data_IF_075462999902
#
_entry.id   IF_075462999902
#
_cell.length_a   1.000
_cell.length_b   1.000
_cell.length_c   1.000
_cell.angle_alpha   90.00
_cell.angle_beta   90.00
_cell.angle_gamma   90.00
#
_symmetry.space_group_name_H-M   'P 1'
#
loop_
_entity.id
_entity.type
_entity.pdbx_description
1 polymer ?
#
# COMPACT_ATOMS: atom_id res chain seq x y z
N UNK A 1 22.97 18.05 25.05
CA UNK A 1 21.86 16.89 24.79
C UNK A 1 22.05 16.76 23.26
N UNK A 2 22.87 16.24 22.56
CA UNK A 2 23.28 16.50 20.91
C UNK A 2 22.06 16.15 20.06
N UNK A 3 22.11 15.98 18.88
CA UNK A 3 21.36 15.86 18.10
C UNK A 3 21.46 14.03 17.68
N UNK A 4 22.62 13.70 18.14
CA UNK A 4 23.05 11.79 17.78
C UNK A 4 22.24 11.45 18.66
N UNK A 5 21.65 11.74 20.04
CA UNK A 5 20.79 11.13 20.91
C UNK A 5 19.27 11.05 20.76
N UNK A 6 18.63 12.24 19.70
CA UNK A 6 17.21 12.24 19.10
C UNK A 6 16.95 11.58 17.74
N UNK A 7 18.37 11.34 17.12
CA UNK A 7 18.13 10.20 16.09
C UNK A 7 18.42 8.87 16.34
N UNK A 8 18.99 8.63 17.36
CA UNK A 8 19.56 7.17 18.25
C UNK A 8 17.99 7.33 18.44
N UNK A 9 16.91 7.61 19.04
CA UNK A 9 15.68 7.60 19.59
C UNK A 9 14.56 7.72 18.74
N UNK A 10 14.70 8.24 17.67
CA UNK A 10 13.81 8.04 15.99
C UNK A 10 13.69 6.64 15.64
N UNK A 11 15.01 6.05 15.93
CA UNK A 11 15.31 4.98 15.20
C UNK A 11 14.62 3.86 16.21
N UNK A 12 14.36 4.09 17.28
CA UNK A 12 13.33 3.29 18.59
C UNK A 12 11.99 2.51 17.54
N UNK A 13 11.42 1.44 17.64
CA UNK A 13 9.96 0.96 17.02
C UNK A 13 9.33 1.97 17.02
N UNK A 14 8.84 2.61 18.45
CA UNK A 14 7.81 3.43 18.38
C UNK A 14 7.02 4.47 17.49
N UNK A 15 8.46 5.56 17.54
CA UNK A 15 8.56 6.48 16.68
C UNK A 15 8.17 5.78 15.13
N UNK A 16 9.18 4.68 14.81
CA UNK A 16 9.24 3.97 13.47
C UNK A 16 7.84 3.76 12.68
N UNK A 17 6.78 3.25 14.00
CA UNK A 17 5.85 2.79 13.85
C UNK A 17 4.78 3.70 13.41
N UNK A 18 4.72 4.68 14.01
CA UNK A 18 3.78 6.32 14.53
C UNK A 18 4.29 7.08 13.22
N UNK A 19 5.31 7.34 12.89
CA UNK A 19 5.75 8.31 11.77
C UNK A 19 6.04 7.45 10.79
N UNK A 20 6.48 6.53 10.64
CA UNK A 20 7.13 5.49 9.09
C UNK A 20 5.24 4.62 8.88
N UNK A 21 4.61 4.07 9.65
CA UNK A 21 3.72 3.12 9.28
C UNK A 21 2.26 3.97 9.04
N UNK A 22 2.23 4.12 10.19
CA UNK A 22 0.53 5.47 10.18
C UNK A 22 0.40 6.37 9.04
N UNK A 23 1.58 7.10 8.73
CA UNK A 23 0.77 8.30 7.94
C UNK A 23 1.07 7.21 6.00
N UNK A 24 1.85 6.47 6.15
CA UNK A 24 1.86 5.49 4.76
C UNK A 24 0.82 4.38 4.46
N UNK A 25 0.18 4.52 5.81
CA UNK A 25 -1.33 3.72 5.92
C UNK A 25 -2.51 4.43 5.38
N UNK A 26 -2.61 5.48 5.98
CA UNK A 26 -3.59 6.49 5.78
C UNK A 26 -3.13 7.31 4.56
N UNK A 27 -2.00 7.39 3.55
CA UNK A 27 -1.83 7.61 2.48
C UNK A 27 -2.29 7.16 1.20
N UNK A 28 -2.55 5.61 1.47
CA UNK A 28 -3.04 4.63 0.65
C UNK A 28 -4.47 4.30 0.67
N UNK A 29 -4.91 5.07 1.71
CA UNK A 29 -5.85 4.56 1.91
C UNK A 29 -7.28 6.12 1.88
N UNK A 30 -6.40 6.73 1.19
CA UNK A 30 -7.18 8.27 1.09
C UNK A 30 -8.52 8.10 -0.05
N UNK A 31 -9.76 8.40 0.70
CA UNK A 31 -10.53 7.99 -0.16
C UNK A 31 -11.44 9.36 0.32
N UNK A 32 -12.41 9.95 -0.43
CA UNK A 32 -13.52 11.60 -0.58
C UNK A 32 -14.32 11.04 0.17
N UNK A 33 -14.68 9.93 0.53
CA UNK A 33 -16.21 9.07 1.40
C UNK A 33 -16.54 10.08 2.96
N UNK A 34 -17.04 10.70 3.14
CA UNK A 34 -17.39 11.33 4.33
C UNK A 34 -17.51 10.24 5.09
N UNK A 35 -16.86 11.10 6.21
CA UNK A 35 -17.04 10.12 7.94
C UNK A 35 -15.95 9.21 7.83
N UNK A 36 -15.48 9.49 9.33
CA UNK A 36 -14.48 8.01 9.91
C UNK A 36 -14.68 7.03 9.60
N UNK A 37 -15.51 6.27 9.73
CA UNK A 37 -15.65 4.63 9.67
C UNK A 37 -15.45 4.15 8.17
N UNK A 38 -16.17 4.97 7.32
CA UNK A 38 -16.01 4.53 5.96
C UNK A 38 -14.71 4.91 5.50
N UNK A 39 -13.97 5.74 5.58
CA UNK A 39 -12.42 5.96 5.60
C UNK A 39 -11.38 5.00 6.09
N UNK A 40 -11.98 4.11 7.56
CA UNK A 40 -10.91 3.65 8.26
C UNK A 40 -11.52 2.35 7.46
N UNK A 41 -12.90 1.60 6.71
CA UNK A 41 -12.91 0.44 6.66
C UNK A 41 -12.40 0.84 4.72
N UNK A 42 -12.24 1.76 4.11
CA UNK A 42 -11.62 1.77 3.02
C UNK A 42 -9.61 2.21 2.88
N UNK A 43 -9.08 2.42 3.91
CA UNK A 43 -7.96 1.73 5.08
C UNK A 43 -7.87 0.43 5.03
N UNK A 44 -8.55 -0.14 5.96
CA UNK A 44 -8.42 -1.47 6.25
C UNK A 44 -8.72 -1.99 4.63
N UNK A 45 -9.72 -1.82 3.64
CA UNK A 45 -9.20 -2.66 2.28
C UNK A 45 -7.94 -2.73 1.52
N UNK A 46 -7.35 -1.63 1.96
CA UNK A 46 -6.48 -1.48 1.18
C UNK A 46 -4.85 -1.80 1.75
N UNK A 47 -5.28 -1.88 2.70
CA UNK A 47 -4.21 -2.62 3.41
C UNK A 47 -4.13 -4.24 3.36
N UNK A 48 -5.47 -4.50 3.30
CA UNK A 48 -5.82 -6.27 2.96
C UNK A 48 -5.40 -6.58 1.56
N UNK A 49 -5.76 -5.79 0.66
CA UNK A 49 -5.48 -5.66 -0.41
C UNK A 49 -4.60 -4.71 -1.15
N UNK A 50 -3.06 -5.00 -0.96
CA UNK A 50 -2.40 -3.86 -1.55
C UNK A 50 -2.71 -3.82 -3.02
N UNK A 51 -3.03 -4.41 -3.94
CA UNK A 51 -3.13 -4.19 -5.34
C UNK A 51 -4.48 -3.09 -5.31
N UNK A 52 -5.75 -3.17 -4.70
CA UNK A 52 -7.05 -2.29 -4.55
C UNK A 52 -6.52 -0.96 -3.96
N UNK A 53 -5.28 -0.48 -3.07
CA UNK A 53 -4.86 0.01 -2.92
C UNK A 53 -3.72 0.83 -3.59
N UNK A 54 -2.49 -0.02 -4.05
CA UNK A 54 -2.49 0.76 -5.64
C UNK A 54 -3.06 1.14 -6.57
N UNK A 55 -4.15 0.01 -6.60
CA UNK A 55 -4.90 1.09 -8.55
C UNK A 55 -4.83 2.37 -8.75
N UNK A 56 -5.70 2.58 -7.50
CA UNK A 56 -5.91 4.09 -7.74
C UNK A 56 -4.92 5.00 -8.17
N UNK A 57 -3.68 4.96 -7.13
CA UNK A 57 -2.36 5.47 -7.00
C UNK A 57 -1.80 5.47 -8.72
N UNK A 58 -1.33 4.15 -8.77
CA UNK A 58 -0.44 3.60 -10.00
C UNK A 58 -1.40 3.82 -11.51
N UNK A 59 -2.57 3.42 -11.70
CA UNK A 59 -3.36 3.54 -12.85
C UNK A 59 -4.37 4.31 -13.04
N UNK A 60 -4.30 5.85 -12.31
CA UNK A 60 -5.05 6.58 -12.80
C UNK A 60 -3.94 7.72 -12.83
N UNK A 61 -4.46 7.95 -13.67
CA UNK A 61 -3.04 9.31 -14.55
C UNK A 61 -3.53 10.49 -13.75
N UNK A 62 -2.30 11.32 -13.86
CA UNK A 62 -2.23 12.49 -12.20
C UNK A 62 -3.65 13.55 -13.06
N UNK A 63 -4.52 13.20 -13.87
CA UNK A 63 -5.62 13.83 -14.88
C UNK A 63 -6.54 13.81 -13.58
N UNK A 64 -7.24 15.40 -13.39
CA UNK A 64 -8.28 15.88 -12.63
C UNK A 64 -9.25 15.26 -12.80
N UNK A 65 -9.91 14.50 -14.33
CA UNK A 65 -11.21 14.39 -14.69
C UNK A 65 -11.24 12.96 -14.48
N UNK A 66 -9.92 11.97 -14.53
CA UNK A 66 -9.84 10.33 -14.05
C UNK A 66 -9.55 10.19 -13.11
N UNK A 67 -8.98 11.13 -11.91
CA UNK A 67 -9.14 10.77 -10.24
C UNK A 67 -11.30 10.98 -10.15
N UNK A 68 -11.41 12.12 -10.41
CA UNK A 68 -13.06 11.74 -10.01
C UNK A 68 -13.61 10.70 -10.60
N UNK A 69 -13.32 10.58 -11.68
CA UNK A 69 -14.10 9.40 -12.42
C UNK A 69 -14.31 8.29 -11.88
N UNK A 70 -13.01 7.97 -10.99
CA UNK A 70 -12.59 6.63 -10.73
C UNK A 70 -13.70 6.43 -9.55
N UNK A 71 -14.03 7.67 -9.04
CA UNK A 71 -15.01 7.14 -7.55
C UNK A 71 -16.63 6.92 -7.79
N UNK A 72 -16.89 7.27 -9.09
CA UNK A 72 -18.19 6.96 -9.75
C UNK A 72 -18.36 5.60 -9.57
N UNK A 73 -19.56 4.94 -9.57
CA UNK A 73 -20.65 3.80 -9.96
C UNK A 73 -20.11 3.76 -11.41
N UNK A 74 -20.69 2.31 -11.80
CA UNK A 74 -20.87 2.54 -13.38
C UNK A 74 -22.30 2.70 -14.25
N UNK A 75 -23.14 3.09 -12.91
CA UNK A 75 -24.49 3.90 -13.51
C UNK A 75 -24.30 5.22 -14.23
N UNK A 76 -23.22 5.62 -13.84
CA UNK A 76 -22.80 6.70 -14.30
C UNK A 76 -22.72 7.28 -15.50
N UNK A 77 -21.98 6.03 -16.03
CA UNK A 77 -21.24 5.72 -17.73
C UNK A 77 -22.34 5.29 -18.55
N UNK A 78 -22.84 6.06 -19.84
CA UNK A 78 -23.28 5.75 -20.58
C UNK A 78 -22.26 5.14 -22.13
N UNK A 79 -22.31 4.03 -22.45
CA UNK A 79 -21.52 3.95 -23.47
C UNK A 79 -21.75 4.07 -25.03
N UNK A 80 -20.63 4.07 -25.89
CA UNK A 80 -21.19 4.91 -27.17
C UNK A 80 -22.52 4.10 -28.23
N UNK A 81 -23.06 3.33 -27.56
CA UNK A 81 -24.94 2.51 -28.53
C UNK A 81 -25.70 3.13 -27.56
N UNK A 82 -25.54 3.56 -26.63
CA UNK A 82 -26.28 4.52 -25.57
C UNK A 82 -26.90 3.93 -24.13
N UNK A 83 -25.99 2.46 -24.13
CA UNK A 83 -26.88 1.73 -23.28
C UNK A 83 -25.80 2.07 -21.56
N UNK A 84 -26.31 2.15 -20.64
CA UNK A 84 -25.58 2.28 -19.37
C UNK A 84 -24.39 0.93 -19.29
N UNK A 85 -22.93 1.39 -18.92
CA UNK A 85 -22.30 0.80 -18.62
C UNK A 85 -22.05 -0.22 -17.66
N UNK A 86 -21.66 -1.29 -18.20
CA UNK A 86 -22.45 -2.70 -17.03
C UNK A 86 -21.14 -2.86 -16.03
N UNK A 87 -20.14 -2.00 -16.17
CA UNK A 87 -19.05 -1.77 -15.32
C UNK A 87 -18.00 -0.47 -15.60
N UNK A 88 -17.29 -0.10 -14.42
CA UNK A 88 -16.64 0.97 -13.96
C UNK A 88 -15.56 1.10 -15.34
N UNK A 89 -15.17 2.22 -15.86
CA UNK A 89 -13.91 2.57 -16.96
C UNK A 89 -13.04 2.85 -16.16
N UNK A 90 -12.37 1.49 -15.81
CA UNK A 90 -11.16 1.18 -14.97
C UNK A 90 -10.35 0.69 -15.02
N UNK A 91 -8.84 0.92 -15.45
CA UNK A 91 -7.56 -0.39 -15.83
C UNK A 91 -7.91 -1.61 -16.86
N UNK A 92 -8.54 -2.09 -16.68
CA UNK A 92 -8.62 -3.27 -18.04
C UNK A 92 -9.90 -3.23 -18.29
N UNK A 93 -11.19 -2.32 -18.40
CA UNK A 93 -12.08 -1.64 -18.83
C UNK A 93 -11.88 0.01 -19.16
N UNK A 94 -10.80 0.16 -19.00
CA UNK A 94 -10.53 1.56 -18.93
C UNK A 94 -11.30 2.19 -20.69
N UNK A 95 -11.47 3.45 -20.25
CA UNK A 95 -12.55 4.29 -21.44
C UNK A 95 -12.00 5.76 -21.17
N UNK A 96 -12.08 6.56 -22.32
CA UNK A 96 -11.91 8.33 -21.98
C UNK A 96 -13.26 8.70 -21.76
N UNK A 97 -13.57 9.70 -20.63
CA UNK A 97 -14.30 9.71 -20.19
C UNK A 97 -14.64 11.33 -20.86
N UNK A 98 -15.88 11.60 -21.87
CA UNK A 98 -16.37 12.85 -22.35
C UNK A 98 -16.67 13.35 -21.46
N UNK A 99 -16.31 14.54 -20.51
CA UNK A 99 -16.82 15.61 -19.70
C UNK A 99 -17.51 16.68 -20.86
N UNK A 100 -18.55 17.65 -20.31
CA UNK A 100 -18.89 18.53 -20.51
C UNK A 100 -18.05 20.33 -19.92
N UNK A 101 -18.41 21.26 -20.24
CA UNK A 101 -17.29 21.57 -19.40
C UNK A 101 -18.15 22.28 -17.72
N UNK A 102 -19.46 22.50 -17.95
CA UNK A 102 -20.14 22.01 -16.96
C UNK A 102 -19.88 21.29 -15.35
N UNK A 103 -19.50 19.83 -16.74
CA UNK A 103 -18.56 18.83 -15.32
C UNK A 103 -17.57 18.80 -15.41
N UNK A 104 -16.92 19.71 -15.76
CA UNK A 104 -15.45 19.82 -15.32
C UNK A 104 -15.46 20.62 -14.26
N UNK A 105 -15.98 22.14 -14.52
CA UNK A 105 -15.94 22.82 -13.69
C UNK A 105 -16.31 22.20 -12.18
N UNK A 106 -17.43 21.33 -11.97
CA UNK A 106 -17.93 20.78 -10.73
C UNK A 106 -16.63 19.18 -10.26
N UNK A 107 -16.01 18.59 -11.62
CA UNK A 107 -15.26 17.99 -11.44
C UNK A 107 -13.54 18.98 -10.41
N UNK A 108 -13.55 19.51 -10.93
CA UNK A 108 -12.71 20.41 -10.10
C UNK A 108 -12.93 21.14 -8.81
N UNK A 109 -14.01 21.21 -8.33
CA UNK A 109 -14.70 21.40 -7.05
C UNK A 109 -14.14 20.44 -5.99
N UNK A 110 -13.94 19.22 -7.02
CA UNK A 110 -13.82 17.82 -6.09
C UNK A 110 -12.19 17.63 -5.64
N UNK A 111 -11.26 18.53 -6.28
CA UNK A 111 -9.60 18.36 -6.33
C UNK A 111 -9.34 19.30 -5.52
N UNK A 112 -8.39 19.27 -4.49
CA UNK A 112 -7.25 20.48 -3.93
C UNK A 112 -6.22 19.80 -4.14
N UNK A 113 -4.98 20.62 -3.38
CA UNK A 113 -3.64 20.25 -3.51
C UNK A 113 -3.28 19.70 -2.02
N UNK A 114 -2.65 18.65 -2.09
CA UNK A 114 -2.37 17.80 -0.91
C UNK A 114 -1.90 18.75 0.14
N UNK A 115 -1.86 19.08 1.48
CA UNK A 115 -1.19 19.99 2.06
C UNK A 115 -0.07 19.45 2.40
N UNK A 116 0.83 21.12 2.74
CA UNK A 116 2.50 20.56 2.43
C UNK A 116 2.27 19.57 4.09
N UNK A 117 1.70 19.79 5.22
CA UNK A 117 1.86 18.84 6.45
C UNK A 117 1.62 16.97 5.80
N UNK A 118 0.87 17.00 4.58
CA UNK A 118 0.39 15.80 4.20
C UNK A 118 1.66 15.01 3.60
N UNK A 119 2.14 15.83 2.49
CA UNK A 119 3.40 15.93 2.15
C UNK A 119 4.88 15.48 2.46
N UNK A 120 5.04 16.50 3.76
CA UNK A 120 5.98 16.18 4.60
C UNK A 120 5.83 14.92 5.59
N UNK A 121 4.82 14.28 5.86
CA UNK A 121 4.16 13.25 6.43
C UNK A 121 4.33 11.99 5.68
N UNK A 122 4.06 12.20 4.47
CA UNK A 122 4.40 10.94 3.41
C UNK A 122 6.26 10.79 3.12
N UNK A 123 6.77 12.19 3.16
CA UNK A 123 7.72 12.17 3.03
C UNK A 123 8.73 11.34 4.38
N UNK A 124 8.19 11.64 5.37
CA UNK A 124 8.93 11.40 7.05
C UNK A 124 8.77 9.11 6.35
N UNK A 125 7.46 9.11 5.94
CA UNK A 125 7.36 7.71 6.02
C UNK A 125 8.57 6.87 4.87
N UNK A 126 9.09 7.95 4.07
CA UNK A 126 9.51 7.40 3.23
C UNK A 126 10.66 7.01 3.60
N UNK A 127 11.13 8.21 4.06
CA UNK A 127 12.87 8.09 4.72
C UNK A 127 12.77 6.64 5.80
N UNK A 128 11.97 6.50 6.74
CA UNK A 128 11.96 5.27 7.39
C UNK A 128 11.95 3.92 6.51
N UNK A 129 11.35 3.78 5.32
CA UNK A 129 11.23 3.15 4.52
C UNK A 129 12.43 2.61 3.94
N UNK A 130 13.25 4.02 3.44
CA UNK A 130 13.99 3.63 3.01
C UNK A 130 15.84 3.39 3.39
N UNK A 131 15.14 4.12 4.50
CA UNK A 131 16.86 3.60 5.84
C UNK A 131 16.76 1.92 6.52
N UNK A 132 15.26 1.80 6.39
CA UNK A 132 15.23 0.04 6.73
C UNK A 132 15.66 -0.85 5.40
N UNK A 133 15.47 -0.39 4.02
CA UNK A 133 16.43 -1.14 3.09
C UNK A 133 17.33 -1.09 3.22
N UNK A 134 18.05 0.18 3.27
CA UNK A 134 19.94 0.35 3.16
C UNK A 134 20.32 -0.42 4.53
N UNK A 135 19.34 -0.15 5.72
CA UNK A 135 20.27 -0.80 6.79
C UNK A 135 19.68 -2.21 6.82
N UNK A 136 18.57 -2.96 5.98
CA UNK A 136 18.84 -4.40 6.11
C UNK A 136 19.61 -4.94 5.05
N UNK A 137 20.10 -4.22 3.78
CA UNK A 137 21.09 -4.83 3.00
C UNK A 137 22.32 -4.68 3.77
N UNK A 138 22.53 -3.45 4.40
CA UNK A 138 24.19 -3.58 5.33
C UNK A 138 24.12 -4.43 6.66
N UNK A 139 22.90 -5.15 6.76
CA UNK A 139 23.02 -5.99 8.20
C UNK A 139 22.76 -7.46 7.17
N UNK A 140 22.49 -7.68 5.94
CA UNK A 140 22.94 -8.99 5.47
C UNK A 140 24.16 -9.41 4.90
N UNK A 141 24.84 -8.05 4.17
CA UNK A 141 26.22 -8.34 4.16
C UNK A 141 27.51 -8.17 5.11
N UNK A 142 27.09 -7.63 5.95
CA UNK A 142 27.87 -7.31 7.56
C UNK A 142 27.84 -7.92 8.31
N UNK A 143 28.66 -8.11 9.62
CA UNK A 143 29.16 -8.56 11.06
C UNK A 143 27.90 -8.99 11.60
N UNK A 144 27.60 -10.17 12.17
CA UNK A 144 26.93 -10.26 13.20
C UNK A 144 26.12 -9.44 14.18
N UNK A 145 25.25 -8.54 14.21
CA UNK A 145 24.87 -7.52 15.77
C UNK A 145 23.91 -8.18 16.56
N UNK A 146 24.23 -8.00 17.46
CA UNK A 146 23.21 -8.56 18.83
C UNK A 146 22.05 -7.44 18.93
N UNK A 147 21.87 -6.92 18.16
CA UNK A 147 21.42 -5.42 17.80
C UNK A 147 20.21 -5.98 16.82
N UNK A 148 18.71 -6.18 17.12
CA UNK A 148 17.17 -6.34 16.58
C UNK A 148 16.87 -6.05 15.88
N UNK A 149 16.11 -5.92 14.91
CA UNK A 149 15.91 -5.39 13.51
C UNK A 149 14.60 -4.42 13.98
N UNK A 150 15.04 -3.30 13.49
CA UNK A 150 14.31 -1.97 14.03
C UNK A 150 13.79 -1.26 12.61
N UNK A 151 13.59 -2.22 11.33
CA UNK A 151 13.18 -1.65 9.97
C UNK A 151 11.52 -2.25 9.65
N UNK A 152 10.45 -2.59 10.47
CA UNK A 152 9.29 -2.58 10.58
C UNK A 152 8.98 -2.08 9.52
N UNK A 153 9.04 -0.58 8.92
CA UNK A 153 8.48 -0.12 7.83
C UNK A 153 9.01 -0.35 6.51
N UNK A 154 9.67 -1.20 6.24
CA UNK A 154 10.11 -1.99 5.21
C UNK A 154 8.81 -2.76 4.62
N UNK A 155 7.93 -3.63 5.71
CA UNK A 155 6.87 -4.32 5.33
C UNK A 155 5.99 -3.23 4.56
N UNK A 156 5.86 -2.23 4.58
CA UNK A 156 5.27 -1.27 3.48
C UNK A 156 5.98 -0.93 2.46
N UNK A 157 7.25 -1.37 1.89
CA UNK A 157 7.82 -0.71 0.70
C UNK A 157 6.91 -0.65 -0.53
N UNK A 158 5.76 -1.57 -0.44
CA UNK A 158 5.16 -1.19 -1.69
C UNK A 158 3.72 -0.20 -2.07
N UNK A 159 3.98 0.56 -0.42
CA UNK A 159 2.94 2.00 -0.45
C UNK A 159 4.02 2.57 -1.38
N UNK A 160 5.41 2.59 -1.49
CA UNK A 160 6.23 3.83 -2.13
C UNK A 160 5.38 4.43 -3.68
N UNK A 161 4.56 3.99 -4.59
CA UNK A 161 4.26 4.24 -5.65
C UNK A 161 2.73 5.71 -5.04
N UNK A 162 2.20 5.24 -4.16
CA UNK A 162 1.10 6.23 -3.70
C UNK A 162 2.14 7.66 -2.83
N UNK A 163 2.96 7.22 -2.45
CA UNK A 163 4.14 8.52 -1.56
C UNK A 163 4.50 9.02 -2.64
N UNK A 164 4.96 8.36 -3.64
CA UNK A 164 5.28 9.30 -5.19
C UNK A 164 4.66 10.25 -5.52
N UNK A 165 3.30 9.50 -5.85
CA UNK A 165 2.38 9.90 -6.23
C UNK A 165 1.92 11.33 -5.45
N UNK A 166 1.53 11.39 -3.92
CA UNK A 166 1.38 12.18 -3.05
C UNK A 166 2.07 13.45 -3.11
N UNK A 167 3.39 13.13 -3.45
CA UNK A 167 4.71 13.68 -3.03
C UNK A 167 4.56 14.70 -4.13
N UNK A 168 4.97 14.20 -5.68
CA UNK A 168 5.08 14.95 -6.60
C UNK A 168 4.14 15.08 -7.60
N UNK A 169 2.76 13.90 -6.84
CA UNK A 169 1.79 14.96 -8.03
C UNK A 169 0.66 15.55 -7.39
N UNK A 170 0.78 16.33 -5.82
CA UNK A 170 0.22 17.29 -5.53
C UNK A 170 -1.12 17.16 -5.16
N UNK A 171 -2.36 16.65 -6.45
CA UNK A 171 -3.33 16.90 -6.29
C UNK A 171 -4.16 15.40 -5.30
N UNK A 172 -5.16 15.77 -4.67
CA UNK A 172 -6.27 14.77 -4.36
C UNK A 172 -7.45 15.28 -4.08
N UNK A 173 -8.45 13.96 -4.09
CA UNK A 173 -9.84 14.42 -3.92
C UNK A 173 -10.60 14.88 -2.31
N UNK A 174 -10.59 15.70 -2.14
CA UNK A 174 -11.29 16.30 -1.15
C UNK A 174 -12.96 16.14 -0.55
N UNK A 175 -13.63 17.11 -2.04
CA UNK A 175 -15.44 16.34 -1.70
C UNK A 175 -15.70 14.90 -2.70
N UNK A 176 -16.65 14.52 -2.11
CA UNK A 176 -16.99 13.26 -2.81
C UNK A 176 -17.37 13.51 -3.80
N UNK A 177 -17.23 13.24 -5.00
CA UNK A 177 -17.55 12.72 -6.65
C UNK A 177 -18.94 12.53 -6.62
N UNK A 178 -19.26 11.52 -5.46
CA UNK A 178 -20.68 10.54 -5.99
C UNK A 178 -21.56 11.38 -4.83
N UNK A 179 -21.09 12.69 -4.79
CA UNK A 179 -22.35 13.51 -4.18
C UNK A 179 -22.43 15.05 -5.41
N UNK A 180 -21.02 15.45 -5.33
CA UNK A 180 -21.30 16.31 -6.39
C UNK A 180 -21.75 16.24 -7.67
N UNK A 181 -21.42 14.74 -8.47
CA UNK A 181 -21.70 14.54 -9.55
C UNK A 181 -23.31 13.28 -9.77
N UNK A 182 -23.89 13.21 -8.63
CA UNK A 182 -24.88 12.68 -8.27
C UNK A 182 -25.84 12.23 -9.75
N UNK A 183 -26.27 13.37 -10.58
CA UNK A 183 -27.36 13.52 -11.39
C UNK A 183 -26.61 13.40 -12.43
N UNK A 184 -25.03 13.24 -12.51
CA UNK A 184 -24.21 13.62 -14.21
C UNK A 184 -23.89 12.04 -14.80
N UNK A 185 -24.35 12.34 -16.15
CA UNK A 185 -24.12 11.04 -16.76
C UNK A 185 -23.01 11.24 -17.55
N UNK A 186 -21.96 10.15 -17.91
CA UNK A 186 -20.95 10.73 -18.33
C UNK A 186 -20.27 9.73 -19.48
N UNK A 187 -20.71 10.39 -20.58
CA UNK A 187 -20.27 9.48 -22.09
C UNK A 187 -18.76 9.24 -22.10
N UNK A 188 -18.78 7.71 -22.71
CA UNK A 188 -17.73 7.26 -22.72
C UNK A 188 -17.27 7.09 -24.36
N UNK A 189 -15.98 6.88 -24.65
CA UNK A 189 -15.09 6.62 -26.00
C UNK A 189 -13.95 5.96 -25.52
N UNK A 190 -13.97 4.72 -26.29
CA UNK A 190 -13.26 3.75 -26.22
C UNK A 190 -11.64 4.58 -26.90
N UNK A 191 -10.71 3.63 -26.03
CA UNK A 191 -9.33 4.09 -26.54
C UNK A 191 -8.84 3.22 -27.60
N UNK A 192 -7.45 3.86 -28.49
CA UNK A 192 -6.99 3.40 -29.21
C UNK A 192 -6.42 2.34 -28.73
N UNK A 193 -6.01 1.15 -29.98
CA UNK A 193 -5.46 0.06 -29.59
C UNK A 193 -4.23 0.15 -28.71
N UNK A 194 -3.82 1.24 -29.60
CA UNK A 194 -2.06 1.59 -28.83
C UNK A 194 -2.32 1.72 -27.06
N UNK A 195 -2.91 2.90 -27.16
CA UNK A 195 -3.27 3.28 -25.65
C UNK A 195 -3.84 1.73 -24.67
N UNK A 196 -4.61 1.58 -25.03
CA UNK A 196 -5.61 0.33 -24.45
C UNK A 196 -4.33 -0.36 -23.97
N UNK A 197 -3.22 -1.08 -24.76
CA UNK A 197 -2.44 -1.66 -24.65
C UNK A 197 -1.32 -1.70 -23.53
N UNK A 198 -1.01 -0.42 -23.32
CA UNK A 198 -0.14 0.35 -22.48
C UNK A 198 -0.77 0.41 -21.15
N UNK A 199 -2.39 0.87 -21.00
CA UNK A 199 -3.28 0.55 -19.77
C UNK A 199 -3.23 -0.38 -19.28
N UNK A 200 -3.27 -1.64 -19.98
CA UNK A 200 -3.48 -3.34 -19.55
C UNK A 200 -1.94 -3.86 -18.77
N UNK A 201 -0.97 -3.45 -19.38
CA UNK A 201 0.61 -3.49 -18.95
C UNK A 201 0.65 -2.53 -17.51
N UNK A 202 0.21 -1.38 -17.55
CA UNK A 202 0.25 -0.81 -16.48
C UNK A 202 -0.49 -2.02 -15.39
N UNK A 203 -1.90 -2.25 -15.73
CA UNK A 203 -2.76 -3.10 -14.78
C UNK A 203 -1.82 -3.99 -13.80
N UNK A 204 -0.96 -4.81 -14.89
CA UNK A 204 -0.60 -6.04 -15.25
C UNK A 204 0.54 -5.65 -13.81
N UNK A 205 1.40 -4.47 -14.70
CA UNK A 205 2.75 -4.27 -13.71
C UNK A 205 2.18 -3.95 -12.68
N UNK A 206 1.07 -3.66 -12.10
CA UNK A 206 0.73 -2.45 -10.53
C UNK A 206 0.30 -4.15 -9.82
N UNK A 207 -0.24 -4.69 -10.82
CA UNK A 207 -0.72 -6.66 -9.57
C UNK A 207 0.62 -7.44 -9.42
N UNK A 208 1.48 -7.33 -10.58
CA UNK A 208 2.72 -7.51 -9.61
C UNK A 208 3.72 -6.99 -8.96
N UNK A 209 3.78 -6.02 -9.17
CA UNK A 209 4.81 -4.72 -7.82
C UNK A 209 4.03 -5.68 -6.58
N UNK A 210 2.77 -5.50 -6.75
CA UNK A 210 1.73 -5.24 -5.20
C UNK A 210 1.84 -7.04 -4.74
N UNK A 211 2.21 -7.72 -5.91
CA UNK A 211 2.63 -9.71 -4.87
C UNK A 211 4.18 -9.51 -4.66
N UNK A 212 4.81 -8.62 -5.51
CA UNK A 212 6.23 -9.36 -5.34
C UNK A 212 7.19 -8.88 -4.14
N UNK A 213 6.74 -7.22 -4.21
CA UNK A 213 7.45 -5.89 -3.43
C UNK A 213 7.26 -6.83 -2.07
N UNK A 214 5.99 -6.90 -1.26
CA UNK A 214 6.21 -7.77 0.06
C UNK A 214 7.80 -8.86 0.10
N UNK A 215 7.21 -9.28 -0.77
CA UNK A 215 8.24 -10.91 -0.51
C UNK A 215 10.02 -10.13 -0.11
N UNK A 216 10.03 -9.43 -0.78
CA UNK A 216 11.63 -8.82 -0.51
C UNK A 216 11.95 -8.32 0.89
N UNK A 217 11.08 -8.26 1.89
CA UNK A 217 11.03 -8.00 3.24
C UNK A 217 10.77 -9.40 3.99
N UNK A 218 10.81 -10.54 3.63
CA UNK A 218 10.55 -11.93 4.06
C UNK A 218 11.86 -12.44 3.91
N UNK A 219 12.71 -12.06 2.23
CA UNK A 219 13.74 -12.72 2.03
C UNK A 219 14.83 -11.59 2.60
N UNK A 220 14.66 -10.16 2.80
CA UNK A 220 15.93 -9.53 3.69
C UNK A 220 15.54 -10.20 5.19
N UNK A 221 14.45 -10.58 6.23
CA UNK A 221 14.23 -10.70 6.99
C UNK A 221 15.39 -12.31 7.12
N UNK A 222 15.07 -12.86 6.18
CA UNK A 222 15.34 -14.49 5.85
C UNK A 222 17.07 -14.67 6.28
N UNK A 223 17.81 -13.78 5.14
CA UNK A 223 19.16 -13.84 4.92
C UNK A 223 19.93 -12.82 5.89
N UNK A 224 19.40 -12.07 6.98
CA UNK A 224 19.91 -10.82 8.20
C UNK A 224 20.38 -11.86 8.95
N UNK A 225 21.31 -11.69 9.00
CA UNK A 225 21.91 -12.56 10.27
C UNK A 225 21.46 -11.96 11.93
N UNK A 226 21.54 -12.59 12.75
CA UNK A 226 21.75 -14.21 13.25
C UNK A 226 20.50 -15.35 13.01
N UNK A 227 20.84 -16.17 12.44
CA UNK A 227 19.67 -17.17 12.31
C UNK A 227 18.40 -17.24 12.52
N UNK A 228 18.09 -16.56 14.51
CA UNK A 228 16.94 -16.70 15.04
C UNK A 228 16.06 -15.42 14.00
N UNK A 229 15.95 -14.76 13.38
CA UNK A 229 15.56 -13.69 12.05
C UNK A 229 14.38 -15.30 11.61
N UNK A 230 14.43 -16.01 11.53
CA UNK A 230 13.73 -17.05 10.73
C UNK A 230 12.63 -17.15 11.17
N UNK A 231 12.10 -16.83 12.71
CA UNK A 231 10.88 -16.49 13.27
C UNK A 231 9.94 -15.56 12.31
N UNK A 232 10.97 -14.19 12.40
CA UNK A 232 10.57 -12.77 11.76
C UNK A 232 10.05 -13.51 10.53
N UNK A 233 11.15 -13.68 9.49
CA UNK A 233 10.71 -14.24 7.98
C UNK A 233 9.37 -15.29 8.00
N UNK A 234 9.08 -16.27 8.76
CA UNK A 234 7.96 -17.00 8.85
C UNK A 234 6.74 -16.01 9.64
N UNK A 235 6.73 -15.08 10.29
CA UNK A 235 5.78 -14.00 10.42
C UNK A 235 5.43 -13.58 9.42
N UNK A 236 6.50 -12.99 8.60
CA UNK A 236 6.43 -11.85 7.68
C UNK A 236 5.64 -12.98 6.37
N UNK A 237 5.62 -13.92 6.43
CA UNK A 237 5.58 -14.98 4.96
C UNK A 237 3.98 -15.07 5.09
N UNK A 238 3.48 -15.17 6.65
CA UNK A 238 1.95 -15.34 6.62
C UNK A 238 1.26 -14.00 6.11
N UNK A 239 1.66 -12.69 6.75
CA UNK A 239 0.92 -10.89 5.93
C UNK A 239 1.68 -11.12 4.49
N UNK A 240 2.63 -11.70 3.73
CA UNK A 240 3.10 -11.84 2.47
C UNK A 240 1.95 -12.55 1.62
N UNK A 241 1.74 -14.22 2.37
CA UNK A 241 0.47 -15.17 1.75
C UNK A 241 -0.86 -14.32 1.56
N UNK A 242 -1.29 -13.78 2.76
CA UNK A 242 -2.46 -12.97 2.80
C UNK A 242 -2.37 -12.02 1.63
N UNK A 243 -1.54 -10.97 1.91
CA UNK A 243 -1.37 -9.88 0.42
C UNK A 243 -1.46 -10.59 -0.47
N UNK A 244 -0.41 -11.68 -1.36
CA UNK A 244 -0.22 -12.19 -2.17
C UNK A 244 -1.57 -13.31 -2.92
N UNK A 245 -2.09 -13.83 -1.92
CA UNK A 245 -3.47 -14.36 -2.08
C UNK A 245 -5.26 -13.49 -2.60
N UNK A 246 -5.01 -12.82 -1.91
CA UNK A 246 -5.87 -11.45 -2.22
C UNK A 246 -5.81 -10.48 -3.09
N UNK A 247 -4.72 -9.93 -3.54
CA UNK A 247 -4.14 -9.44 -4.78
C UNK A 247 -4.20 -9.94 -6.20
N UNK A 248 -3.65 -11.61 -6.09
CA UNK A 248 -4.14 -12.50 -7.20
C UNK A 248 -5.69 -12.39 -7.43
N UNK A 249 -6.82 -12.25 -6.50
CA UNK A 249 -7.71 -12.57 -6.34
C UNK A 249 -8.70 -11.45 -7.21
N UNK A 250 -8.26 -10.20 -5.98
CA UNK A 250 -8.83 -8.76 -7.11
C UNK A 250 -8.07 -8.79 -8.32
N UNK A 251 -6.96 -9.14 -8.69
CA UNK A 251 -6.43 -8.60 -10.16
C UNK A 251 -7.71 -9.45 -10.96
N UNK A 252 -7.88 -10.96 -11.07
CA UNK A 252 -8.78 -11.58 -11.64
C UNK A 252 -9.95 -11.35 -11.54
N UNK A 253 -10.73 -11.25 -10.26
CA UNK A 253 -11.95 -10.08 -10.47
C UNK A 253 -12.00 -9.03 -10.88
N UNK A 254 -10.99 -8.33 -11.53
CA UNK A 254 -10.90 -6.69 -11.70
C UNK A 254 -11.23 -6.97 -13.25
N UNK A 255 -10.13 -7.92 -14.09
CA UNK A 255 -10.11 -8.77 -15.31
C UNK A 255 -11.21 -9.09 -16.13
N UNK A 256 -11.71 -10.25 -15.58
CA UNK A 256 -12.86 -10.84 -15.68
C UNK A 256 -13.89 -10.42 -15.88
N UNK A 257 -14.93 -10.11 -14.63
CA UNK A 257 -15.91 -9.17 -14.04
C UNK A 257 -16.00 -7.84 -14.02
N UNK A 258 -14.78 -7.21 -14.10
CA UNK A 258 -15.14 -6.11 -13.46
C UNK A 258 -15.98 -5.70 -12.02
N UNK A 259 -15.75 -4.53 -12.56
CA UNK A 259 -16.36 -4.02 -10.53
C UNK A 259 -17.41 -2.95 -11.28
N UNK A 260 -18.99 -2.51 -10.18
CA UNK A 260 -19.76 -1.83 -10.71
C UNK A 260 -19.64 -0.96 -9.80
N UNK A 261 -19.58 -0.99 -8.70
CA UNK A 261 -18.63 -0.05 -7.41
C UNK A 261 -17.38 -0.28 -7.16
N UNK A 262 -17.05 1.02 -6.49
CA UNK A 262 -15.33 1.35 -6.24
C UNK A 262 -15.16 0.02 -5.04
N UNK A 263 -16.35 0.13 -3.87
CA UNK A 263 -15.82 -1.39 -3.33
C UNK A 263 -16.19 -2.64 -3.50
N UNK A 264 -16.42 -2.79 -5.13
CA UNK A 264 -16.52 -4.05 -5.51
C UNK A 264 -17.73 -4.61 -5.30
N UNK A 265 -17.97 -6.28 -5.05
CA UNK A 265 -19.20 -6.68 -4.07
C UNK A 265 -19.15 -6.84 -2.75
N UNK A 266 -19.87 -6.37 -2.05
CA UNK A 266 -20.04 -6.57 -0.39
C UNK A 266 -19.31 -7.56 0.39
N UNK A 267 -19.42 -8.93 -0.62
CA UNK A 267 -18.70 -9.73 -0.27
C UNK A 267 -17.10 -9.56 0.28
N UNK A 268 -16.71 -9.05 -1.21
CA UNK A 268 -15.54 -8.89 -1.26
C UNK A 268 -14.62 -7.64 -0.94
N UNK A 269 -15.93 -6.55 -0.21
CA UNK A 269 -15.85 -5.46 0.52
C UNK A 269 -14.93 -6.06 1.92
N UNK A 270 -16.27 -7.03 2.41
CA UNK A 270 -16.06 -7.35 4.21
C UNK A 270 -14.70 -8.37 3.85
N UNK A 271 -14.40 -9.25 2.65
CA UNK A 271 -13.06 -10.44 3.10
C UNK A 271 -11.88 -9.25 3.24
N UNK A 272 -11.97 -8.36 2.39
CA UNK A 272 -10.57 -7.36 1.98
C UNK A 272 -11.04 -6.60 3.37
N UNK A 273 -11.83 -6.01 4.12
CA UNK A 273 -11.54 -5.43 5.36
C UNK A 273 -10.97 -6.22 6.31
N UNK A 274 -11.57 -7.48 6.65
CA UNK A 274 -11.30 -8.40 7.26
C UNK A 274 -9.42 -8.55 7.02
N UNK A 275 -9.22 -8.95 6.07
CA UNK A 275 -7.38 -9.26 5.97
C UNK A 275 -7.08 -8.14 6.25
N UNK A 276 -7.44 -6.87 5.90
CA UNK A 276 -7.19 -5.70 6.42
C UNK A 276 -6.93 -5.34 7.78
N UNK A 277 -8.03 -5.92 8.65
CA UNK A 277 -7.78 -6.09 10.19
C UNK A 277 -6.89 -7.09 10.42
N UNK A 278 -6.92 -8.05 10.52
CA UNK A 278 -5.58 -8.56 10.33
C UNK A 278 -4.46 -8.54 10.21
N UNK A 279 -4.00 -7.82 9.25
CA UNK A 279 -3.29 -7.16 9.30
C UNK A 279 -2.40 -6.27 9.97
N UNK A 280 -3.23 -5.33 10.08
CA UNK A 280 -3.15 -4.37 11.16
C UNK A 280 -2.66 -5.43 12.42
N UNK A 281 -3.76 -6.44 12.78
CA UNK A 281 -2.77 -7.34 14.02
C UNK A 281 -1.67 -7.30 14.14
N UNK A 282 -1.20 -7.91 13.05
CA UNK A 282 -0.09 -8.45 12.74
C UNK A 282 1.09 -7.73 12.80
N UNK A 283 0.95 -6.59 12.24
CA UNK A 283 1.81 -5.14 11.97
C UNK A 283 1.90 -4.43 13.58
N UNK A 284 1.22 -4.39 14.38
CA UNK A 284 1.20 -4.16 16.07
C UNK A 284 2.13 -5.15 16.92
N UNK A 285 1.72 -6.57 16.71
CA UNK A 285 2.20 -7.63 17.26
C UNK A 285 3.73 -7.83 16.46
N UNK A 286 4.01 -7.04 15.15
CA UNK A 286 5.21 -7.52 14.80
C UNK A 286 6.37 -6.27 15.41
N UNK A 287 6.02 -5.10 16.10
CA UNK A 287 6.25 -3.76 16.47
C UNK A 287 6.40 -4.14 17.89
N UNK A 288 5.32 -5.23 18.81
CA UNK A 288 5.68 -5.33 20.01
C UNK A 288 6.98 -5.98 20.15
N UNK A 289 6.77 -7.22 19.36
CA UNK A 289 7.75 -8.06 18.97
C UNK A 289 9.19 -7.79 18.94
N UNK A 290 9.31 -6.64 18.15
CA UNK A 290 10.30 -6.09 17.88
C UNK A 290 10.87 -5.02 18.94
N UNK A 291 9.93 -4.67 19.86
CA UNK A 291 10.80 -4.22 20.88
C UNK A 291 10.82 -4.81 21.85
N UNK A 292 10.08 -5.97 22.70
CA UNK A 292 10.39 -6.28 23.60
C UNK A 292 10.55 -7.96 23.00
N UNK A 293 12.17 -8.26 22.97
CA UNK A 293 12.65 -9.96 22.07
C UNK A 293 12.35 -10.92 22.68
N UNK A 294 12.49 -10.83 24.04
CA UNK A 294 11.99 -12.25 24.85
C UNK A 294 10.52 -12.47 24.49
N UNK A 295 9.59 -11.50 23.85
CA UNK A 295 8.40 -12.21 23.40
C UNK A 295 8.56 -13.35 21.98
N UNK A 296 9.53 -13.74 21.48
CA UNK A 296 9.54 -14.23 20.60
C UNK A 296 9.96 -15.37 21.15
N UNK A 297 10.87 -15.95 21.83
CA UNK A 297 10.99 -17.02 22.76
C UNK A 297 9.77 -17.56 23.50
N UNK A 298 9.17 -16.37 24.21
CA UNK A 298 7.64 -16.96 24.82
C UNK A 298 6.66 -17.14 24.07
N UNK A 299 6.53 -16.44 22.78
CA UNK A 299 5.48 -17.37 22.04
C UNK A 299 5.50 -17.99 21.00
N UNK A 300 6.96 -18.45 20.44
CA UNK A 300 7.39 -19.28 19.58
C UNK A 300 8.21 -20.10 20.00
N UNK A 301 8.85 -20.08 21.18
CA UNK A 301 9.61 -20.91 22.02
C UNK A 301 11.36 -20.51 21.49
N UNK A 302 12.24 -21.68 22.31
CA UNK A 302 13.52 -21.83 22.16
C UNK A 302 14.13 -21.96 20.82
N UNK A 303 13.76 -21.93 20.11
CA UNK A 303 14.35 -21.69 18.22
C UNK A 303 13.93 -20.57 17.86
N UNK A 304 13.81 -19.31 18.88
CA UNK A 304 13.89 -18.19 18.14
C UNK A 304 14.50 -17.14 19.28
N UNK A 305 15.74 -18.16 19.96
CA UNK A 305 16.32 -17.57 20.90
C UNK A 305 17.23 -16.68 20.11
N UNK A 306 17.95 -15.66 19.99
CA UNK A 306 18.65 -14.72 19.16
C UNK A 306 19.93 -14.22 20.33
N UNK A 307 19.68 -14.92 21.65
CA UNK A 307 20.98 -14.53 23.09
C UNK A 307 22.17 -14.61 22.50
N UNK A 308 22.79 -15.84 21.71
CA UNK A 308 24.39 -16.61 21.96
C UNK A 308 24.52 -16.45 20.37
N UNK A 309 23.36 -16.01 19.34
CA UNK A 309 23.74 -16.67 18.09
C UNK A 309 24.83 -15.70 17.34
N UNK A 310 25.65 -14.66 18.28
CA UNK A 310 26.90 -13.85 16.93
C UNK A 310 27.80 -14.13 18.26
N UNK A 311 28.14 -15.13 19.28
CA UNK A 311 28.60 -14.98 20.04
C UNK A 311 29.73 -16.86 19.87
N UNK A 312 28.97 -17.31 18.91
CA UNK A 312 29.64 -18.81 18.31
C UNK A 312 31.09 -18.66 17.98
N UNK A 313 32.23 -19.00 17.81
CA UNK A 313 33.58 -19.26 17.49
C UNK A 313 33.71 -19.56 16.09
N UNK A 314 32.47 -19.61 15.33
CA UNK A 314 32.54 -20.15 13.78
C UNK A 314 32.28 -19.19 12.78
N UNK A 315 31.77 -18.01 12.77
CA UNK A 315 31.11 -17.70 11.91
C UNK A 315 31.96 -16.28 10.79
N UNK A 316 33.42 -16.44 11.42
CA UNK A 316 34.60 -14.94 10.76
C UNK A 316 35.16 -16.18 9.51
N UNK A 317 34.67 -17.18 9.12
CA UNK A 317 35.07 -17.53 8.07
C UNK A 317 34.21 -17.85 6.83
N UNK A 318 34.32 -16.87 6.15
CA UNK A 318 34.65 -16.20 4.70
C UNK A 318 35.54 -15.87 4.19
N UNK A 319 36.19 -16.74 3.33
CA UNK A 319 37.73 -15.98 2.24
C UNK A 319 37.24 -15.16 1.75
N UNK A 320 38.07 -14.25 1.54
CA UNK A 320 38.07 -12.82 0.53
C UNK A 320 37.56 -12.75 -0.58
#
# INVERSE_FOLDING_TARGET
MGAGYLLQNLQTPAPQYVLGCLPVIVTVGVAPDSGCVRKLLWIMRCLGCPFTGLFYHCNIMNDEKTMCVYWLSSNHFIEEDGNISSRRPVGHHSKYALLTSEQIERVNECIAEASLLDRFSSIVSAYYILVGIFVAMYRMLGPCTPQDWPYFPLSLTWTLPAIYKRVYGGKIIVNDPKKILRNDIIHLKKHSVCDKIYIDIYVIITALFSISIPWITVLLAYFTRPIGFGCRSKFLTAMCTIWSFNNIFAYFYHKFRGEKEVNGNVKIHCWFCFCGILITIFLILLALLSHTTSWWVVLFGEACNISDVCNQPGDNLLPH
#
